data_IF_587012041495
#
_entry.id   IF_587012041495
#
_cell.length_a   1.000
_cell.length_b   1.000
_cell.length_c   1.000
_cell.angle_alpha   90.00
_cell.angle_beta   90.00
_cell.angle_gamma   90.00
#
_symmetry.space_group_name_H-M   'P 1'
#
loop_
_entity.id
_entity.type
_entity.pdbx_description
1 polymer ?
#
# COMPACT_ATOMS: atom_id res chain seq x y z
N UNK A 1 -41.74 -33.67 33.19
CA UNK A 1 -41.29 -34.40 31.66
C UNK A 1 -41.93 -35.99 31.67
N UNK A 2 -42.18 -36.37 32.47
CA UNK A 2 -42.88 -37.89 32.43
C UNK A 2 -44.38 -37.67 31.81
N UNK A 3 -45.12 -36.85 31.79
CA UNK A 3 -46.46 -36.36 31.58
C UNK A 3 -46.34 -35.96 29.84
N UNK A 4 -45.43 -35.47 29.56
CA UNK A 4 -45.45 -35.45 28.43
C UNK A 4 -45.22 -36.71 27.14
N UNK A 5 -44.06 -37.53 27.54
CA UNK A 5 -43.70 -38.76 26.74
C UNK A 5 -45.11 -39.93 27.41
N UNK A 6 -46.12 -39.81 28.51
CA UNK A 6 -47.11 -40.66 28.42
C UNK A 6 -48.08 -39.95 26.96
N UNK A 7 -48.57 -38.83 26.55
CA UNK A 7 -49.16 -38.23 25.83
C UNK A 7 -48.53 -38.68 24.51
N UNK A 8 -47.67 -38.73 24.38
CA UNK A 8 -47.13 -39.11 22.83
C UNK A 8 -47.17 -40.38 22.85
N UNK A 9 -47.22 -41.18 23.67
CA UNK A 9 -47.54 -42.46 23.27
C UNK A 9 -48.62 -43.12 23.58
N UNK A 10 -49.64 -42.11 23.69
CA UNK A 10 -51.00 -42.36 23.42
C UNK A 10 -51.93 -42.31 21.88
N UNK A 11 -51.38 -41.16 21.40
CA UNK A 11 -52.03 -40.78 19.90
C UNK A 11 -50.81 -40.93 18.89
N UNK A 12 -51.45 -41.84 17.86
CA UNK A 12 -50.75 -42.31 16.70
C UNK A 12 -50.40 -41.34 15.97
N UNK A 13 -51.42 -40.08 15.93
CA UNK A 13 -51.12 -39.04 14.87
C UNK A 13 -49.88 -37.95 15.78
N UNK A 14 -49.69 -37.72 17.01
CA UNK A 14 -48.18 -37.39 17.43
C UNK A 14 -47.27 -37.99 17.11
N UNK A 15 -47.11 -39.27 17.26
CA UNK A 15 -46.16 -39.87 16.74
C UNK A 15 -45.69 -39.90 14.81
N UNK A 16 -46.44 -40.11 14.47
CA UNK A 16 -46.43 -39.60 13.42
C UNK A 16 -46.06 -37.72 12.50
N UNK A 17 -46.42 -37.29 13.63
CA UNK A 17 -45.93 -35.75 13.38
C UNK A 17 -44.46 -35.58 13.84
N UNK A 18 -44.46 -35.85 14.93
CA UNK A 18 -42.62 -35.96 15.58
C UNK A 18 -42.39 -36.78 14.72
N UNK A 19 -42.04 -37.73 14.02
CA UNK A 19 -41.19 -38.38 12.58
C UNK A 19 -41.14 -37.72 11.71
N UNK A 20 -42.22 -36.99 11.20
CA UNK A 20 -42.48 -35.81 10.26
C UNK A 20 -41.00 -35.04 10.37
N UNK A 21 -41.39 -34.18 11.56
CA UNK A 21 -40.52 -33.10 11.98
C UNK A 21 -38.83 -33.16 12.45
N UNK A 22 -38.78 -34.75 12.92
CA UNK A 22 -37.37 -34.90 12.88
C UNK A 22 -36.98 -35.13 11.57
N UNK A 23 -37.57 -36.30 10.51
CA UNK A 23 -36.91 -35.79 9.00
C UNK A 23 -36.63 -34.46 8.63
N UNK A 24 -38.10 -33.73 8.85
CA UNK A 24 -37.88 -32.33 7.95
C UNK A 24 -36.21 -31.56 8.65
N UNK A 25 -36.29 -31.55 10.13
CA UNK A 25 -35.24 -30.99 11.04
C UNK A 25 -34.00 -31.80 10.19
N UNK A 26 -33.40 -32.72 10.34
CA UNK A 26 -32.53 -34.01 9.25
C UNK A 26 -32.04 -32.89 8.02
N UNK A 27 -33.01 -32.80 7.24
CA UNK A 27 -33.04 -32.40 5.68
C UNK A 27 -32.51 -30.75 6.24
N UNK A 28 -33.09 -30.06 6.42
CA UNK A 28 -32.82 -28.70 7.29
C UNK A 28 -31.33 -28.60 7.30
N UNK A 29 -31.34 -29.42 8.42
CA UNK A 29 -29.53 -28.91 9.22
C UNK A 29 -28.62 -29.58 7.95
N UNK A 30 -28.57 -30.52 7.12
CA UNK A 30 -27.73 -31.00 6.27
C UNK A 30 -27.77 -30.18 4.96
N UNK A 31 -28.61 -29.33 4.37
CA UNK A 31 -28.85 -28.07 4.20
C UNK A 31 -28.29 -27.24 4.19
N UNK A 32 -28.39 -26.84 5.57
CA UNK A 32 -28.07 -25.68 6.17
C UNK A 32 -26.67 -25.68 6.13
N UNK A 33 -26.09 -27.34 6.64
CA UNK A 33 -24.30 -27.04 6.64
C UNK A 33 -23.43 -27.56 5.71
N UNK A 34 -24.21 -27.80 4.59
CA UNK A 34 -24.18 -27.55 3.23
C UNK A 34 -23.92 -26.23 2.66
N UNK A 35 -24.87 -25.34 2.43
CA UNK A 35 -24.53 -24.13 2.23
C UNK A 35 -23.55 -23.16 3.34
N UNK A 36 -23.16 -23.77 4.26
CA UNK A 36 -22.43 -23.10 5.56
C UNK A 36 -20.80 -22.88 5.07
N UNK A 37 -20.85 -24.61 4.59
CA UNK A 37 -19.49 -25.14 4.29
C UNK A 37 -19.22 -24.40 2.80
N UNK A 38 -20.27 -23.73 1.84
CA UNK A 38 -19.78 -23.34 0.91
C UNK A 38 -20.17 -21.93 0.72
N UNK A 39 -20.23 -21.02 1.49
CA UNK A 39 -20.60 -19.77 1.97
C UNK A 39 -19.25 -19.53 2.32
N UNK A 40 -18.44 -20.35 3.00
CA UNK A 40 -17.65 -20.01 3.93
C UNK A 40 -16.45 -20.37 3.16
N UNK A 41 -16.06 -20.71 1.77
CA UNK A 41 -15.37 -20.91 0.88
C UNK A 41 -15.47 -19.62 0.07
N UNK A 42 -16.46 -19.84 -0.70
CA UNK A 42 -16.36 -18.89 -1.37
C UNK A 42 -15.95 -17.35 -0.93
N UNK A 43 -16.43 -16.83 -0.06
CA UNK A 43 -15.59 -15.59 0.65
C UNK A 43 -14.45 -15.35 1.24
N UNK A 44 -14.09 -16.33 1.38
CA UNK A 44 -12.48 -16.82 1.57
C UNK A 44 -11.83 -16.60 0.09
N UNK A 45 -11.95 -16.91 -1.13
CA UNK A 45 -11.69 -16.92 -2.38
C UNK A 45 -11.49 -15.50 -2.74
N UNK A 46 -12.97 -15.00 -2.70
CA UNK A 46 -12.78 -13.46 -2.93
C UNK A 46 -12.19 -12.71 -2.25
N UNK A 47 -11.70 -13.13 -0.87
CA UNK A 47 -11.10 -11.93 0.11
C UNK A 47 -9.31 -12.03 -0.33
N UNK A 48 -9.11 -13.19 -1.00
CA UNK A 48 -7.75 -13.33 -1.36
C UNK A 48 -7.64 -12.89 -2.32
N UNK A 49 -8.41 -12.86 -3.42
CA UNK A 49 -8.62 -12.53 -4.75
C UNK A 49 -8.34 -10.94 -4.29
N UNK A 50 -9.33 -10.51 -3.76
CA UNK A 50 -9.30 -8.63 -3.78
C UNK A 50 -8.31 -8.27 -2.86
N UNK A 51 -7.26 -8.54 -1.96
CA UNK A 51 -6.16 -8.91 -1.60
C UNK A 51 -5.07 -8.75 -2.58
N UNK A 52 -4.60 -9.99 -3.01
CA UNK A 52 -3.99 -9.96 -4.23
C UNK A 52 -3.67 -9.04 -5.20
N UNK A 53 -5.02 -8.50 -5.80
CA UNK A 53 -5.21 -7.68 -6.56
C UNK A 53 -4.76 -5.62 -6.46
N UNK A 54 -5.06 -5.70 -4.51
CA UNK A 54 -5.12 -4.69 -4.25
C UNK A 54 -3.10 -4.31 -4.23
N UNK A 55 -2.60 -5.69 -3.74
CA UNK A 55 -1.48 -5.92 -3.64
C UNK A 55 -0.63 -5.27 -5.27
N UNK A 56 -0.73 -6.25 -6.03
CA UNK A 56 -0.36 -6.05 -7.25
C UNK A 56 -0.60 -4.54 -7.83
N UNK A 57 -1.68 -3.62 -7.29
CA UNK A 57 -1.84 -2.60 -7.87
C UNK A 57 -0.91 -1.77 -6.88
N UNK A 58 -0.70 -1.71 -5.72
CA UNK A 58 0.32 -0.91 -4.65
C UNK A 58 1.48 -1.03 -5.69
N UNK A 59 1.70 -1.96 -6.13
CA UNK A 59 3.37 -2.92 -6.56
C UNK A 59 3.41 -1.86 -7.70
N UNK A 60 2.65 -1.69 -8.73
CA UNK A 60 2.46 -1.38 -10.11
C UNK A 60 2.77 0.46 -9.55
N UNK A 61 2.22 0.91 -8.89
CA UNK A 61 1.85 2.65 -8.17
C UNK A 61 3.80 2.53 -7.50
N UNK A 62 4.18 1.92 -7.31
CA UNK A 62 5.30 2.00 -6.35
C UNK A 62 6.38 1.77 -7.78
N UNK A 63 6.28 1.22 -8.65
CA UNK A 63 7.30 1.08 -9.59
C UNK A 63 7.06 2.32 -10.31
N UNK A 64 5.95 2.76 -10.52
CA UNK A 64 5.37 3.96 -11.58
C UNK A 64 6.76 4.98 -10.58
N UNK A 65 6.27 5.24 -9.59
CA UNK A 65 6.86 6.27 -8.61
C UNK A 65 8.31 6.06 -9.00
N UNK A 66 9.09 4.98 -8.26
CA UNK A 66 10.35 4.65 -8.58
C UNK A 66 10.81 5.03 -9.91
N UNK A 67 10.27 4.48 -11.09
CA UNK A 67 10.78 4.69 -12.66
C UNK A 67 10.48 6.69 -12.78
N UNK A 68 9.23 6.79 -12.35
CA UNK A 68 9.55 8.33 -12.36
C UNK A 68 10.77 8.98 -11.94
N UNK A 69 11.28 8.61 -10.66
CA UNK A 69 12.59 9.56 -10.36
C UNK A 69 14.00 9.04 -10.72
N UNK A 70 13.98 7.83 -11.04
CA UNK A 70 14.92 7.52 -11.82
C UNK A 70 15.08 7.85 -13.18
N UNK A 71 14.19 7.78 -14.12
CA UNK A 71 14.46 8.80 -15.30
C UNK A 71 14.77 10.36 -14.88
N UNK A 72 14.03 11.13 -13.87
CA UNK A 72 14.18 12.59 -13.72
C UNK A 72 16.21 12.41 -13.17
N UNK A 73 16.14 11.53 -12.41
CA UNK A 73 18.14 11.41 -12.04
C UNK A 73 18.76 11.37 -12.66
N UNK A 74 18.41 10.22 -13.80
CA UNK A 74 19.30 10.38 -15.21
C UNK A 74 19.48 11.39 -16.42
N UNK A 75 18.26 11.87 -15.75
CA UNK A 75 18.33 13.00 -17.22
C UNK A 75 18.74 14.62 -16.39
N UNK A 76 18.61 14.51 -15.20
CA UNK A 76 19.33 15.70 -14.28
C UNK A 76 20.56 15.18 -13.98
N UNK A 77 21.41 14.09 -14.49
CA UNK A 77 23.04 13.87 -14.39
C UNK A 77 23.64 14.44 -15.79
N UNK A 78 23.03 14.51 -16.56
CA UNK A 78 23.82 15.15 -18.30
C UNK A 78 23.29 16.56 -17.87
N UNK A 79 22.50 17.12 -17.67
CA UNK A 79 22.74 18.52 -16.74
C UNK A 79 23.19 18.60 -15.80
N UNK A 80 23.54 18.09 -14.55
CA UNK A 80 24.61 18.37 -13.75
C UNK A 80 26.14 18.45 -14.13
N UNK A 81 26.30 17.55 -15.40
CA UNK A 81 27.99 17.82 -16.04
C UNK A 81 28.11 18.96 -17.09
N UNK A 82 27.07 19.22 -17.62
CA UNK A 82 27.19 20.50 -18.49
C UNK A 82 27.42 21.33 -18.00
N UNK A 83 26.82 21.82 -16.88
CA UNK A 83 26.55 23.22 -15.64
C UNK A 83 27.58 22.79 -14.37
N UNK A 84 28.58 21.75 -14.69
CA UNK A 84 29.94 21.68 -13.83
C UNK A 84 30.25 22.98 -13.30
N UNK A 85 30.46 24.08 -14.31
CA UNK A 85 31.19 25.32 -13.83
C UNK A 85 30.51 26.37 -13.15
N UNK A 86 29.54 26.18 -13.09
CA UNK A 86 27.94 26.58 -12.57
C UNK A 86 27.72 26.22 -11.26
N UNK A 87 28.38 26.33 -9.52
CA UNK A 87 27.86 25.86 -8.71
C UNK A 87 26.68 25.84 -8.21
N UNK A 88 26.42 27.40 -8.40
CA UNK A 88 25.23 28.36 -7.90
C UNK A 88 23.88 27.49 -8.45
N UNK A 89 23.98 26.91 -9.85
CA UNK A 89 23.56 26.02 -10.55
C UNK A 89 22.64 24.91 -9.94
N UNK A 90 23.64 24.54 -9.17
CA UNK A 90 23.10 22.66 -8.94
C UNK A 90 22.06 23.33 -7.46
N UNK A 91 21.77 24.25 -7.04
CA UNK A 91 20.28 24.54 -6.58
C UNK A 91 18.71 24.28 -7.40
N UNK A 92 19.19 24.65 -8.52
CA UNK A 92 18.17 25.14 -9.12
C UNK A 92 17.86 23.29 -9.68
N UNK A 93 18.84 23.00 -10.10
CA UNK A 93 18.50 21.08 -10.39
C UNK A 93 17.90 20.40 -9.29
N UNK A 94 18.11 20.64 -8.26
CA UNK A 94 18.05 19.91 -7.33
C UNK A 94 15.92 20.40 -6.96
N UNK A 95 16.03 21.65 -7.02
CA UNK A 95 14.71 21.98 -7.41
C UNK A 95 13.65 21.60 -8.29
N UNK A 96 14.33 21.39 -9.71
CA UNK A 96 13.96 21.21 -10.73
C UNK A 96 13.08 19.12 -10.20
N UNK A 97 14.42 18.53 -9.86
CA UNK A 97 13.71 17.39 -9.30
C UNK A 97 12.20 17.61 -8.65
N UNK A 98 12.72 17.95 -7.18
CA UNK A 98 11.34 18.28 -6.41
C UNK A 98 9.91 18.59 -6.97
N UNK A 99 9.99 19.49 -8.02
CA UNK A 99 9.03 20.08 -9.29
C UNK A 99 8.45 18.83 -10.01
N UNK A 100 9.24 18.25 -10.64
CA UNK A 100 8.76 17.41 -11.17
C UNK A 100 8.27 16.39 -10.57
N UNK A 101 8.43 15.84 -9.43
CA UNK A 101 8.58 14.63 -8.60
C UNK A 101 7.52 15.15 -7.55
N UNK A 102 6.06 15.09 -7.31
CA UNK A 102 5.93 15.54 -6.08
C UNK A 102 5.92 14.62 -4.80
N UNK A 103 5.91 13.30 -5.24
CA UNK A 103 6.28 12.41 -4.70
C UNK A 103 8.04 11.96 -3.99
N UNK A 104 8.63 13.27 -4.15
CA UNK A 104 9.89 13.26 -3.79
C UNK A 104 10.09 14.47 -2.86
N UNK A 105 10.14 14.20 -1.81
CA UNK A 105 10.40 14.82 -0.62
C UNK A 105 12.11 15.73 -0.04
N UNK A 106 12.94 15.00 -0.95
CA UNK A 106 14.43 16.39 -0.87
C UNK A 106 15.51 15.22 -1.96
N UNK A 107 16.07 16.48 -2.69
CA UNK A 107 17.13 15.60 -3.80
C UNK A 107 18.21 16.62 -3.28
N UNK A 108 19.61 15.80 -3.74
CA UNK A 108 20.82 16.38 -2.85
C UNK A 108 21.31 16.41 -4.50
N UNK A 109 22.31 16.98 -4.43
CA UNK A 109 24.15 17.07 -5.24
C UNK A 109 24.94 16.73 -4.49
N UNK A 110 25.65 15.34 -4.09
CA UNK A 110 26.92 15.52 -3.76
C UNK A 110 28.49 15.84 -4.44
N UNK A 111 29.62 16.60 -3.81
CA UNK A 111 30.38 16.71 -4.52
C UNK A 111 31.45 15.88 -3.48
N UNK A 112 32.24 15.90 -4.81
CA UNK A 112 34.05 15.31 -3.76
C UNK A 112 34.08 16.84 -2.83
N UNK A 113 35.28 16.60 -1.73
CA UNK A 113 35.75 17.19 -0.99
C UNK A 113 36.53 18.40 -1.59
N UNK A 114 36.08 19.56 -1.07
CA UNK A 114 37.00 20.52 -2.54
C UNK A 114 37.22 20.83 -3.71
N UNK A 115 35.82 19.83 -4.50
CA UNK A 115 35.78 20.25 -5.87
C UNK A 115 35.72 21.56 -6.10
N UNK A 116 34.85 22.23 -5.43
CA UNK A 116 34.35 23.73 -5.58
C UNK A 116 35.02 24.61 -4.34
N UNK A 117 36.75 25.63 -4.65
CA UNK A 117 36.98 25.22 -2.86
C UNK A 117 36.32 26.66 -2.29
N UNK A 118 35.64 27.42 -3.37
CA UNK A 118 35.02 28.57 -3.05
C UNK A 118 33.70 28.58 -2.37
N UNK A 119 33.23 27.04 -2.69
CA UNK A 119 31.93 27.18 -2.13
C UNK A 119 32.32 26.15 -0.56
N UNK A 120 33.83 26.34 -0.23
CA UNK A 120 34.05 25.17 1.01
C UNK A 120 34.41 23.85 0.85
N UNK A 121 34.83 23.14 1.70
CA UNK A 121 35.64 21.94 1.80
C UNK A 121 34.35 20.79 1.78
N UNK A 122 33.09 21.10 1.61
CA UNK A 122 31.87 20.11 1.42
C UNK A 122 31.09 21.01 0.86
N UNK A 123 31.22 20.76 -0.46
CA UNK A 123 29.61 21.73 -1.38
C UNK A 123 28.86 19.87 -1.02
N UNK A 124 27.23 20.70 -1.09
CA UNK A 124 25.96 19.62 -1.59
C UNK A 124 24.67 20.62 -1.38
N UNK A 125 24.54 20.92 -2.54
CA UNK A 125 23.37 21.91 -2.67
C UNK A 125 21.94 20.52 -2.56
N UNK A 126 20.99 21.15 -1.26
CA UNK A 126 20.04 20.23 -1.16
C UNK A 126 18.66 21.42 -1.23
N UNK A 127 17.69 20.65 -1.65
CA UNK A 127 16.24 21.16 -1.37
C UNK A 127 15.37 20.37 -1.26
N UNK A 128 14.38 20.98 -0.42
CA UNK A 128 13.44 20.06 0.19
C UNK A 128 12.00 20.96 0.10
N UNK A 129 10.79 19.67 0.17
CA UNK A 129 9.63 20.57 0.59
C UNK A 129 9.45 20.89 2.00
N UNK A 130 8.81 22.10 2.51
CA UNK A 130 8.52 22.32 3.71
C UNK A 130 6.48 21.77 4.11
N UNK A 131 6.73 21.57 4.98
CA UNK A 131 5.06 21.28 5.75
C UNK A 131 3.60 22.16 5.01
N UNK A 132 3.87 23.23 4.48
CA UNK A 132 3.37 24.55 3.68
C UNK A 132 3.46 23.92 2.39
N UNK A 133 3.95 22.87 1.52
CA UNK A 133 4.06 22.90 0.31
C UNK A 133 5.25 23.44 -0.36
N UNK A 134 5.76 24.52 -0.10
CA UNK A 134 6.99 25.16 -0.18
C UNK A 134 8.36 24.37 -0.88
N UNK A 135 9.32 24.97 -1.42
CA UNK A 135 10.25 24.51 -1.70
C UNK A 135 11.88 25.08 -1.23
N UNK A 136 12.37 24.40 0.04
CA UNK A 136 13.37 25.32 0.23
C UNK A 136 14.80 25.07 -0.11
N UNK A 137 16.06 25.34 0.02
CA UNK A 137 17.26 24.94 -0.62
C UNK A 137 18.54 25.21 0.72
N UNK A 138 19.37 24.93 0.87
CA UNK A 138 20.24 24.91 2.03
C UNK A 138 21.59 23.87 1.81
N UNK A 139 22.65 24.58 1.67
CA UNK A 139 23.72 23.96 1.79
C UNK A 139 23.89 22.66 2.82
N UNK A 140 24.21 21.33 2.41
CA UNK A 140 24.62 20.12 3.40
C UNK A 140 26.10 20.44 3.60
N UNK A 141 26.46 19.63 4.48
CA UNK A 141 27.67 19.14 5.51
C UNK A 141 28.61 20.64 5.88
N UNK A 142 28.02 21.89 6.43
CA UNK A 142 28.49 22.97 7.02
C UNK A 142 28.55 22.94 8.42
N UNK A 143 28.25 21.92 9.22
CA UNK A 143 28.49 21.46 10.17
C UNK A 143 27.78 21.86 11.82
N UNK A 144 26.35 22.28 10.82
CA UNK A 144 25.42 22.77 11.75
C UNK A 144 24.17 21.71 12.07
#
# INVERSE_FOLDING_TARGET
>A
MKKLKQMIESSFSLRMSLYILMVAASVFILAFWGYFRQARSSVREEAMEQAQVKLDNTILQIDKVLSSVETAVQNLSWLVADKLDYPDYMYALTQQILRSNPHVVGSAIAFEPSYYPEKGALFSPYSYRTADGGIRSKQLGTGD
#
